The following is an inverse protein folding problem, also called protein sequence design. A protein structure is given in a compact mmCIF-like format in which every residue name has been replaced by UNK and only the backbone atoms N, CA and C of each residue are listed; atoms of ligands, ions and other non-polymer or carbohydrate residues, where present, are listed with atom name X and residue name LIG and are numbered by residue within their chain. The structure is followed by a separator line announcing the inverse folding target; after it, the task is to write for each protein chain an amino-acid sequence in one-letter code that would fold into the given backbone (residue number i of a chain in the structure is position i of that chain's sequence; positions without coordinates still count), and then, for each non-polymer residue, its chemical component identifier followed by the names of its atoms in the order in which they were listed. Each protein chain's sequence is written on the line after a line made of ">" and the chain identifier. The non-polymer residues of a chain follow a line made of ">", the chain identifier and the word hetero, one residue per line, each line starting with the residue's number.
data_IF_196129131341
#
_entry.id   IF_196129131341
#
_cell.length_a   1.000
_cell.length_b   1.000
_cell.length_c   1.000
_cell.angle_alpha   90.00
_cell.angle_beta   90.00
_cell.angle_gamma   90.00
#
_symmetry.space_group_name_H-M   'P 1'
#
loop_
_entity.id
_entity.type
_entity.pdbx_description
1 polymer ?
#
# COMPACT_ATOMS: atom_id res chain seq x y z
N UNK A 1 4.74 40.58 -51.96
CA UNK A 1 4.07 41.30 -50.14
C UNK A 1 4.61 39.99 -49.32
N UNK A 2 6.01 40.16 -49.10
CA UNK A 2 6.40 41.01 -48.06
C UNK A 2 5.89 40.02 -46.10
N UNK A 3 6.94 40.02 -45.85
CA UNK A 3 6.69 39.73 -44.25
C UNK A 3 5.91 39.25 -43.37
N UNK A 4 6.23 38.38 -42.57
CA UNK A 4 6.93 38.22 -41.40
C UNK A 4 7.39 36.90 -40.44
N UNK A 5 8.36 36.59 -40.21
CA UNK A 5 8.71 35.55 -38.97
C UNK A 5 8.84 36.44 -37.88
N UNK A 6 9.16 35.26 -36.73
CA UNK A 6 9.20 34.91 -35.77
C UNK A 6 8.18 34.94 -34.46
N UNK A 7 8.10 34.09 -33.60
CA UNK A 7 9.47 33.53 -32.73
C UNK A 7 8.94 33.66 -31.56
N UNK A 8 9.61 32.92 -30.70
CA UNK A 8 9.41 32.86 -29.01
C UNK A 8 7.81 32.16 -28.03
N UNK A 9 7.62 31.16 -27.68
CA UNK A 9 8.49 30.94 -26.26
C UNK A 9 7.41 30.83 -25.29
N UNK A 10 7.32 30.26 -24.50
CA UNK A 10 7.81 28.87 -24.02
C UNK A 10 7.68 28.04 -22.43
N UNK A 11 8.37 27.13 -22.16
CA UNK A 11 8.28 26.54 -21.03
C UNK A 11 7.74 27.37 -20.21
N UNK A 12 7.19 26.83 -18.75
CA UNK A 12 7.46 27.12 -17.94
C UNK A 12 5.40 26.86 -17.32
N UNK A 13 4.93 26.50 -15.96
CA UNK A 13 5.27 25.96 -15.10
C UNK A 13 4.45 25.42 -13.89
N UNK A 14 5.10 24.34 -13.63
CA UNK A 14 4.12 23.41 -12.68
C UNK A 14 4.31 24.13 -11.30
N UNK A 15 2.90 24.90 -11.43
CA UNK A 15 2.48 25.41 -9.95
C UNK A 15 2.14 24.33 -9.09
N UNK A 16 3.20 23.60 -8.16
CA UNK A 16 2.87 23.33 -7.26
C UNK A 16 3.15 24.18 -6.25
N UNK A 17 1.90 24.26 -5.77
CA UNK A 17 2.08 24.84 -4.08
C UNK A 17 0.41 25.54 -3.69
N UNK A 18 0.21 24.30 -3.10
CA UNK A 18 -0.38 24.95 -1.62
C UNK A 18 -0.64 24.15 -0.72
N UNK A 19 0.53 24.80 0.31
CA UNK A 19 0.70 25.03 1.73
C UNK A 19 -0.27 25.68 2.53
N UNK A 20 -1.11 24.84 3.15
CA UNK A 20 -1.69 24.78 4.60
C UNK A 20 -1.40 24.72 5.68
N UNK A 21 -0.58 25.36 6.23
CA UNK A 21 0.46 26.01 7.45
C UNK A 21 -1.38 25.28 8.22
N UNK A 22 -0.98 24.71 9.31
CA UNK A 22 -2.25 24.69 10.58
C UNK A 22 -1.04 25.19 11.64
N UNK A 23 -1.29 26.20 11.91
CA UNK A 23 -1.08 26.82 13.32
C UNK A 23 -1.66 26.50 14.54
N UNK A 24 -0.74 25.82 15.41
CA UNK A 24 -1.52 25.82 16.77
C UNK A 24 -0.30 25.80 17.49
N UNK A 25 -0.43 26.96 18.30
CA UNK A 25 0.26 27.43 19.59
C UNK A 25 1.07 26.77 20.34
N UNK A 26 2.57 26.96 20.64
CA UNK A 26 2.66 26.76 21.64
C UNK A 26 2.42 27.85 23.10
N UNK A 27 1.56 27.47 24.14
CA UNK A 27 1.39 28.07 25.61
C UNK A 27 1.06 27.50 26.02
N UNK A 28 1.25 27.36 27.52
CA UNK A 28 2.67 27.35 28.27
C UNK A 28 2.17 27.25 29.40
N UNK A 29 3.05 26.05 30.24
CA UNK A 29 3.17 26.31 31.68
C UNK A 29 2.64 26.12 32.54
N UNK A 30 2.72 24.70 33.41
CA UNK A 30 3.11 24.77 35.00
C UNK A 30 0.94 24.46 35.48
N UNK A 31 1.25 24.04 36.73
CA UNK A 31 2.21 23.39 38.13
C UNK A 31 1.26 22.22 38.31
N UNK A 32 1.54 21.20 38.75
CA UNK A 32 1.65 20.01 40.22
C UNK A 32 0.78 19.95 40.72
N UNK A 33 0.13 18.39 40.81
CA UNK A 33 0.68 17.43 42.12
C UNK A 33 0.17 16.24 41.97
N UNK A 34 0.76 16.12 43.04
CA UNK A 34 1.54 13.94 43.46
C UNK A 34 -0.17 13.23 42.98
N UNK A 35 0.51 12.42 42.93
CA UNK A 35 -0.16 10.58 43.95
C UNK A 35 0.63 9.76 43.32
N UNK A 36 1.64 9.47 44.96
CA UNK A 36 2.01 8.19 45.10
C UNK A 36 0.36 6.84 45.05
N UNK A 37 1.13 5.94 44.28
CA UNK A 37 0.67 3.91 44.25
C UNK A 37 2.03 3.53 43.59
N UNK A 38 2.71 2.83 44.06
CA UNK A 38 2.46 1.25 44.69
C UNK A 38 1.68 0.68 43.05
N UNK A 39 2.70 0.14 42.46
CA UNK A 39 2.77 -1.26 41.82
C UNK A 39 3.68 -1.27 40.92
N UNK A 40 4.93 -2.17 40.85
CA UNK A 40 6.29 -3.07 40.46
C UNK A 40 5.30 -3.72 39.27
N UNK A 41 5.31 -3.30 38.07
CA UNK A 41 5.32 -4.25 37.25
C UNK A 41 6.18 -3.66 36.26
N UNK A 42 7.83 -3.91 35.98
CA UNK A 42 8.29 -3.21 34.76
C UNK A 42 7.73 -4.01 33.55
N UNK A 43 8.23 -3.17 32.51
CA UNK A 43 7.88 -3.53 31.34
C UNK A 43 8.52 -4.71 31.32
N UNK A 44 8.32 -6.09 31.04
CA UNK A 44 8.71 -7.06 30.58
C UNK A 44 9.38 -7.30 29.38
N UNK A 45 10.59 -6.72 29.07
CA UNK A 45 11.37 -6.62 27.98
C UNK A 45 10.98 -7.69 27.30
N UNK A 46 9.90 -8.75 27.02
CA UNK A 46 10.01 -9.62 26.11
C UNK A 46 10.01 -9.28 24.63
N UNK A 47 10.81 -8.33 24.01
CA UNK A 47 11.30 -8.33 22.96
C UNK A 47 12.40 -9.34 22.92
N UNK A 48 12.20 -10.48 22.93
CA UNK A 48 13.13 -11.67 21.95
C UNK A 48 13.54 -10.66 21.04
N UNK A 49 14.67 -11.31 20.32
CA UNK A 49 14.86 -10.86 18.70
C UNK A 49 14.31 -11.43 17.69
N UNK A 50 13.20 -11.15 17.76
CA UNK A 50 12.40 -11.88 16.46
C UNK A 50 12.79 -12.07 15.07
N UNK A 51 13.16 -13.76 15.07
CA UNK A 51 14.12 -13.74 13.71
C UNK A 51 12.82 -14.21 12.83
N UNK A 52 12.08 -12.99 12.36
CA UNK A 52 10.93 -12.99 11.54
C UNK A 52 10.57 -11.91 11.02
N UNK A 53 11.71 -10.73 11.08
CA UNK A 53 11.06 -9.46 10.07
C UNK A 53 11.37 -9.26 8.62
N UNK A 54 12.76 -10.37 8.08
CA UNK A 54 12.95 -10.72 6.70
C UNK A 54 11.58 -11.06 6.07
N UNK A 55 10.98 -12.14 6.43
CA UNK A 55 9.65 -12.74 5.63
C UNK A 55 8.69 -11.81 5.75
N UNK A 56 8.25 -10.82 6.79
CA UNK A 56 6.97 -10.20 7.51
C UNK A 56 7.34 -8.50 6.04
N UNK A 57 8.34 -8.41 6.04
CA UNK A 57 9.04 -7.08 5.62
C UNK A 57 8.44 -7.53 3.77
N UNK A 58 9.10 -8.64 3.04
CA UNK A 58 9.38 -9.07 2.05
C UNK A 58 7.49 -9.33 2.15
N UNK A 59 6.79 -9.70 2.43
CA UNK A 59 5.15 -9.97 2.37
C UNK A 59 4.74 -8.67 2.03
N UNK A 60 4.83 -7.80 3.10
CA UNK A 60 4.39 -6.50 3.30
C UNK A 60 4.77 -5.71 1.76
N UNK A 61 5.72 -5.69 1.72
CA UNK A 61 6.25 -4.99 -0.15
C UNK A 61 5.78 -5.84 -1.01
N UNK A 62 5.78 -7.01 -0.79
CA UNK A 62 4.74 -7.69 -2.49
C UNK A 62 3.70 -7.57 -2.38
N UNK A 63 2.89 -7.51 -1.60
CA UNK A 63 1.32 -7.15 -1.46
C UNK A 63 1.24 -5.63 -1.50
N UNK A 64 2.20 -4.85 -1.50
CA UNK A 64 1.88 -3.40 -1.69
C UNK A 64 1.95 -3.11 -3.04
N UNK A 65 3.01 -3.72 -4.09
CA UNK A 65 3.09 -4.23 -5.09
C UNK A 65 2.49 -4.39 -5.77
N UNK A 66 1.21 -5.54 -5.10
CA UNK A 66 0.44 -6.42 -5.87
C UNK A 66 -0.41 -5.10 -5.89
N UNK A 67 -1.10 -4.19 -4.52
CA UNK A 67 -1.63 -3.63 -4.54
C UNK A 67 -1.92 -2.34 -5.23
N UNK A 68 -0.88 -2.27 -5.85
CA UNK A 68 -0.25 -0.95 -6.72
C UNK A 68 -0.74 -1.13 -8.02
N UNK A 69 -0.73 -2.37 -8.94
CA UNK A 69 -0.81 -3.07 -10.11
C UNK A 69 -2.66 -2.95 -9.43
N UNK A 70 -3.20 -3.11 -8.45
CA UNK A 70 -4.80 -3.22 -8.67
C UNK A 70 -5.26 -1.93 -8.78
N UNK A 71 -4.72 -1.29 -8.30
CA UNK A 71 -4.66 0.59 -8.31
C UNK A 71 -4.45 1.23 -9.69
N UNK A 72 -3.95 0.54 -10.24
CA UNK A 72 -3.82 0.71 -11.87
C UNK A 72 -5.13 0.23 -12.86
N UNK A 73 -5.40 -0.86 -12.39
CA UNK A 73 -6.71 -1.50 -13.46
C UNK A 73 -7.49 -0.72 -12.94
N UNK A 74 -8.24 -0.08 -11.73
CA UNK A 74 -9.18 0.80 -11.44
C UNK A 74 -8.81 2.20 -12.03
N UNK A 75 -7.71 2.55 -12.00
CA UNK A 75 -7.30 3.91 -12.77
C UNK A 75 -7.95 4.09 -14.68
N UNK A 76 -7.67 2.81 -15.21
CA UNK A 76 -7.75 2.17 -16.50
C UNK A 76 -9.41 1.91 -16.40
N UNK A 77 -9.97 1.33 -15.33
CA UNK A 77 -11.61 0.94 -16.13
C UNK A 77 -12.10 0.97 -14.76
N UNK A 78 -12.37 2.32 -14.40
CA UNK A 78 -13.19 2.79 -12.93
C UNK A 78 -14.63 1.65 -12.83
N UNK A 79 -15.50 1.76 -13.85
CA UNK A 79 -16.50 1.38 -14.37
C UNK A 79 -17.24 -0.14 -14.19
N UNK A 80 -15.71 -0.81 -14.78
CA UNK A 80 -16.24 -2.35 -15.33
C UNK A 80 -15.43 -3.15 -14.56
N UNK A 81 -15.42 -3.02 -13.26
CA UNK A 81 -14.18 -3.68 -12.89
C UNK A 81 -14.83 -5.44 -12.08
N UNK A 82 -13.97 -6.07 -12.62
CA UNK A 82 -14.91 -7.30 -11.37
C UNK A 82 -14.72 -7.38 -10.09
N UNK A 83 -15.49 -7.64 -9.61
CA UNK A 83 -15.88 -7.49 -7.80
C UNK A 83 -14.21 -8.61 -7.46
N UNK A 84 -13.90 -9.59 -7.82
CA UNK A 84 -12.64 -10.10 -7.93
C UNK A 84 -11.78 -9.34 -7.71
N UNK A 85 -11.46 -8.61 -7.91
CA UNK A 85 -10.40 -7.61 -8.56
C UNK A 85 -10.30 -6.28 -7.18
N UNK A 86 -11.31 -5.64 -7.04
CA UNK A 86 -11.45 -5.21 -5.38
C UNK A 86 -11.43 -6.09 -4.09
N UNK A 87 -12.09 -7.31 -4.49
CA UNK A 87 -11.80 -8.04 -2.93
C UNK A 87 -9.81 -8.32 -2.73
N UNK A 88 -9.43 -8.95 -3.99
CA UNK A 88 -7.72 -9.20 -4.29
C UNK A 88 -7.49 -8.15 -3.60
N UNK A 89 -7.37 -6.63 -3.97
CA UNK A 89 -6.55 -5.21 -3.98
C UNK A 89 -7.44 -5.14 -2.01
N UNK A 90 -8.49 -5.26 -1.11
CA UNK A 90 -8.65 -5.07 -0.08
C UNK A 90 -7.66 -6.17 0.71
N UNK A 91 -7.62 -7.11 0.53
CA UNK A 91 -6.97 -7.99 0.92
C UNK A 91 -5.59 -7.82 1.49
N UNK A 92 -4.71 -7.31 0.11
CA UNK A 92 -3.52 -7.24 -0.21
C UNK A 92 -3.42 -5.74 0.40
N UNK A 93 -3.98 -5.35 0.51
CA UNK A 93 -3.81 -3.48 1.36
C UNK A 93 -3.78 -3.79 2.77
N UNK A 94 -4.74 -5.33 3.29
CA UNK A 94 -5.06 -5.20 4.80
C UNK A 94 -3.15 -6.32 5.07
N UNK A 95 -2.69 -6.89 4.27
CA UNK A 95 -1.51 -7.64 4.42
C UNK A 95 -0.38 -6.48 3.89
N UNK A 96 -0.50 -5.54 3.63
CA UNK A 96 0.33 -4.29 3.09
C UNK A 96 0.70 -3.64 4.24
N UNK A 97 -0.29 -3.55 5.69
CA UNK A 97 -0.09 -2.54 6.24
C UNK A 97 -0.54 -2.68 7.81
N UNK A 98 -0.93 -4.74 7.97
CA UNK A 98 -0.68 -5.24 9.19
C UNK A 98 0.35 -6.23 9.43
N UNK A 99 0.57 -7.01 10.67
CA UNK A 99 1.03 -7.77 11.10
C UNK A 99 0.50 -9.16 11.18
N UNK A 100 -0.28 -9.71 10.73
CA UNK A 100 -0.92 -11.01 10.71
C UNK A 100 -0.10 -12.15 11.29
N UNK A 101 -0.02 -13.11 11.25
CA UNK A 101 0.72 -14.28 11.51
C UNK A 101 0.44 -14.96 10.25
N UNK A 102 2.03 -16.31 10.31
CA UNK A 102 2.16 -16.66 8.81
C UNK A 102 1.52 -17.62 8.07
N UNK A 103 0.75 -18.04 9.22
CA UNK A 103 -0.25 -18.78 8.84
C UNK A 103 -1.73 -18.09 8.16
N UNK A 104 -1.92 -17.09 8.59
CA UNK A 104 -3.05 -15.69 7.69
C UNK A 104 -2.27 -15.48 6.84
N UNK A 105 -1.21 -14.98 6.57
CA UNK A 105 -0.79 -13.99 5.27
C UNK A 105 -0.65 -15.22 4.52
N UNK A 106 -0.09 -16.87 4.75
CA UNK A 106 -0.47 -17.77 3.43
C UNK A 106 -1.87 -17.61 2.89
N UNK A 107 -2.76 -17.97 3.96
CA UNK A 107 -4.18 -18.02 3.41
C UNK A 107 -4.76 -16.94 2.56
N UNK A 108 -4.47 -15.65 3.56
CA UNK A 108 -4.73 -14.60 2.63
C UNK A 108 -4.18 -14.42 1.12
N UNK A 109 -2.85 -14.59 0.95
CA UNK A 109 -2.27 -14.83 -0.26
C UNK A 109 -2.57 -15.69 -1.27
N UNK A 110 -2.80 -16.97 -0.51
CA UNK A 110 -3.68 -18.09 -1.53
C UNK A 110 -5.00 -17.31 -1.97
N UNK A 111 -5.79 -16.69 -1.12
CA UNK A 111 -7.24 -16.01 -1.49
C UNK A 111 -7.51 -14.99 -2.24
N UNK A 112 -5.78 -14.49 -2.66
CA UNK A 112 -5.52 -13.24 -3.59
C UNK A 112 -5.28 -14.46 -4.87
N UNK A 113 -4.85 -15.00 -4.76
CA UNK A 113 -4.33 -15.87 -6.18
C UNK A 113 -5.51 -16.21 -6.49
N UNK A 114 -6.48 -16.82 -5.82
CA UNK A 114 -7.85 -17.55 -6.23
C UNK A 114 -8.72 -16.52 -6.87
N UNK A 115 -8.69 -15.38 -6.31
CA UNK A 115 -9.44 -14.11 -6.70
C UNK A 115 -8.84 -13.85 -8.25
N UNK A 116 -7.75 -13.30 -8.37
CA UNK A 116 -7.31 -12.83 -9.23
C UNK A 116 -7.34 -14.27 -10.83
N UNK A 117 -7.19 -15.46 -10.58
CA UNK A 117 -6.96 -16.21 -11.01
C UNK A 117 -8.73 -16.66 -11.88
N UNK A 118 -9.65 -16.18 -11.00
CA UNK A 118 -11.06 -16.28 -11.63
C UNK A 118 -11.62 -14.73 -12.15
N UNK A 119 -10.59 -13.57 -11.88
CA UNK A 119 -11.13 -12.11 -12.22
C UNK A 119 -10.78 -11.84 -13.58
N UNK A 120 -12.50 -11.81 -14.04
CA UNK A 120 -12.86 -11.89 -15.49
C UNK A 120 -11.70 -10.56 -16.59
N UNK A 121 -11.40 -10.53 -17.88
CA UNK A 121 -10.47 -9.72 -18.58
C UNK A 121 -11.07 -8.19 -18.68
N UNK A 122 -10.79 -7.17 -18.15
CA UNK A 122 -11.03 -6.05 -18.25
C UNK A 122 -11.70 -5.85 -19.47
N UNK A 123 -11.06 -5.71 -20.90
CA UNK A 123 -11.17 -5.81 -21.55
C UNK A 123 -10.08 -4.69 -22.44
N UNK A 124 -9.29 -4.38 -21.54
CA UNK A 124 -7.99 -3.36 -21.71
C UNK A 124 -7.25 -3.85 -21.37
N UNK A 125 -6.21 -3.89 -22.40
CA UNK A 125 -4.89 -4.89 -22.36
C UNK A 125 -3.83 -4.18 -21.40
N UNK A 126 -3.56 -3.00 -21.08
CA UNK A 126 -2.81 -2.66 -19.84
C UNK A 126 -3.19 -3.03 -19.09
N UNK A 127 -4.43 -2.66 -18.19
CA UNK A 127 -5.34 -3.41 -17.35
C UNK A 127 -4.99 -4.96 -17.13
N UNK A 128 -5.01 -5.33 -18.49
CA UNK A 128 -5.63 -6.49 -18.08
C UNK A 128 -3.95 -7.36 -17.89
N UNK A 129 -2.82 -6.52 -18.43
CA UNK A 129 -1.21 -6.29 -18.29
C UNK A 129 -1.32 -6.35 -16.41
N UNK A 130 -1.77 -5.24 -15.81
CA UNK A 130 -1.31 -5.62 -14.86
C UNK A 130 -1.92 -6.30 -13.61
N UNK A 131 -3.35 -6.76 -14.32
CA UNK A 131 -3.76 -8.00 -13.45
C UNK A 131 -2.81 -9.56 -13.58
N UNK A 132 -2.43 -9.81 -14.95
CA UNK A 132 -1.29 -10.63 -15.08
C UNK A 132 -0.05 -10.56 -14.35
N UNK A 133 0.49 -9.17 -13.82
CA UNK A 133 1.58 -9.06 -12.94
C UNK A 133 1.47 -9.47 -11.73
N UNK A 134 0.28 -8.55 -11.52
CA UNK A 134 -0.11 -8.99 -10.24
C UNK A 134 -0.57 -10.73 -9.66
N UNK A 135 -0.88 -11.48 -10.17
CA UNK A 135 -1.28 -13.00 -10.54
C UNK A 135 0.29 -13.50 -10.12
N UNK A 136 1.51 -12.91 -11.60
CA UNK A 136 2.70 -13.65 -11.11
C UNK A 136 3.28 -13.29 -10.01
N UNK A 137 3.37 -12.09 -9.02
CA UNK A 137 3.82 -11.57 -7.86
C UNK A 137 3.01 -12.66 -6.89
N UNK A 138 1.96 -12.88 -6.90
CA UNK A 138 1.34 -13.46 -5.64
C UNK A 138 1.61 -15.15 -5.76
N UNK A 139 1.81 -15.68 -7.14
CA UNK A 139 2.21 -16.62 -6.80
C UNK A 139 3.92 -17.40 -6.62
N UNK A 140 4.70 -16.04 -7.33
CA UNK A 140 5.65 -15.94 -6.46
C UNK A 140 6.03 -15.85 -5.21
N UNK A 141 5.30 -15.23 -4.54
CA UNK A 141 5.47 -15.11 -3.08
C UNK A 141 5.10 -15.95 -2.10
N UNK A 142 3.94 -16.79 -2.94
CA UNK A 142 3.28 -18.18 -2.17
C UNK A 142 4.19 -19.65 -2.00
N UNK A 143 5.06 -19.52 -3.63
CA UNK A 143 6.26 -20.22 -3.24
C UNK A 143 7.55 -19.65 -2.22
N UNK A 144 7.16 -18.57 -1.69
CA UNK A 144 8.23 -18.53 -0.93
C UNK A 144 8.00 -18.38 0.56
N UNK A 145 6.76 -18.42 0.48
CA UNK A 145 5.75 -18.82 2.20
C UNK A 145 5.55 -20.31 2.25
N UNK A 146 6.74 -20.98 2.96
CA UNK A 146 6.77 -21.96 2.85
C UNK A 146 5.26 -22.66 3.78
N UNK A 147 5.18 -23.96 3.70
CA UNK A 147 3.71 -24.37 4.62
C UNK A 147 4.32 -24.61 5.68
#
# INVERSE_FOLDING_TARGET
>A
MRDRRDSRGGDGDRSIRNAKRNKRSVEGRGVRRAQDADAGVGPSANAGPADGSDGDDRTERAMRDVRWHLDMVEEQEPEKQDHRIREARSISRDLSTGTPSKATVRNRTQQVDDLLQRADSTGDPEADSHVDTARQMVRDLLWWIKP
#
